data_IF_431650458696
#
_entry.id   IF_431650458696
#
_cell.length_a   1.000
_cell.length_b   1.000
_cell.length_c   1.000
_cell.angle_alpha   90.00
_cell.angle_beta   90.00
_cell.angle_gamma   90.00
#
_symmetry.space_group_name_H-M   'P 1'
#
loop_
_entity.id
_entity.type
_entity.pdbx_description
1 polymer ?
#
# COMPACT_ATOMS: atom_id res chain seq x y z
N UNK A 1 -8.77 4.53 11.21
CA UNK A 1 -7.90 5.78 11.23
C UNK A 1 -7.73 6.58 9.55
N UNK A 2 -7.52 5.89 8.22
CA UNK A 2 -7.41 6.47 7.31
C UNK A 2 -8.61 7.11 7.00
N UNK A 3 -9.69 6.35 6.89
CA UNK A 3 -11.17 7.05 6.77
C UNK A 3 -11.31 8.07 7.79
N UNK A 4 -10.99 8.05 8.97
CA UNK A 4 -11.49 9.44 9.80
C UNK A 4 -10.39 10.40 9.81
N UNK A 5 -9.31 10.32 9.24
CA UNK A 5 -8.27 11.37 8.55
C UNK A 5 -9.02 12.12 7.28
N UNK A 6 -10.22 11.08 6.61
CA UNK A 6 -10.16 12.04 5.27
C UNK A 6 -11.62 11.64 5.39
N UNK A 7 -12.62 12.14 6.28
CA UNK A 7 -13.43 11.76 6.09
C UNK A 7 -14.55 12.68 5.18
N UNK A 8 -14.10 13.43 5.20
CA UNK A 8 -14.71 15.04 4.33
C UNK A 8 -14.37 14.28 2.56
N UNK A 9 -13.66 13.45 2.28
CA UNK A 9 -13.13 13.40 0.83
C UNK A 9 -13.59 12.07 0.65
N UNK A 10 -14.07 11.45 1.46
CA UNK A 10 -14.22 9.71 1.28
C UNK A 10 -16.20 9.27 1.46
N UNK A 11 -16.47 8.97 0.33
CA UNK A 11 -18.38 9.20 0.41
C UNK A 11 -18.25 7.56 0.92
N UNK A 12 -19.03 7.10 2.20
CA UNK A 12 -18.77 5.74 2.49
C UNK A 12 -19.81 4.84 1.35
N UNK A 13 -20.81 5.21 1.32
CA UNK A 13 -21.82 4.59 0.59
C UNK A 13 -21.32 4.26 -1.09
N UNK A 14 -20.25 4.85 -1.47
CA UNK A 14 -19.25 4.40 -3.05
C UNK A 14 -17.95 3.94 -2.49
N UNK A 15 -17.94 3.45 -1.27
CA UNK A 15 -16.57 2.91 -0.70
C UNK A 15 -16.55 1.47 0.04
N UNK A 16 -15.51 0.38 -0.40
CA UNK A 16 -15.30 -0.97 0.15
C UNK A 16 -14.28 -0.72 1.06
N UNK A 17 -14.24 -1.33 2.06
CA UNK A 17 -13.08 -1.09 3.11
C UNK A 17 -12.17 -2.59 3.21
N UNK A 18 -11.16 -3.61 2.50
CA UNK A 18 -10.94 -4.60 3.63
C UNK A 18 -10.38 -4.58 4.15
N UNK A 19 -10.31 -5.03 4.94
CA UNK A 19 -8.80 -5.29 6.10
C UNK A 19 -8.20 -6.75 5.23
N UNK A 20 -6.75 -7.07 4.87
CA UNK A 20 -5.81 -8.22 4.39
C UNK A 20 -5.68 -8.29 5.65
N UNK A 21 -5.86 -9.65 6.30
CA UNK A 21 -5.04 -9.88 7.67
C UNK A 21 -3.51 -9.62 7.75
N UNK A 22 -2.76 -10.38 8.69
CA UNK A 22 -1.45 -10.07 8.64
C UNK A 22 -0.66 -10.15 7.46
N UNK A 23 -1.09 -11.24 6.84
CA UNK A 23 -0.10 -11.58 5.37
C UNK A 23 -1.42 -11.07 4.27
N UNK A 24 -0.71 -10.40 3.30
CA UNK A 24 -1.93 -10.07 1.94
C UNK A 24 -1.97 -11.42 0.70
N UNK A 25 -2.69 -12.17 0.73
CA UNK A 25 -2.84 -13.24 0.14
C UNK A 25 -3.30 -12.69 -1.24
N UNK A 26 -2.50 -13.05 -2.24
CA UNK A 26 -2.86 -13.24 -3.90
C UNK A 26 -4.67 -13.51 -4.52
N UNK A 27 -5.30 -14.32 -3.59
CA UNK A 27 -5.95 -14.65 -3.82
C UNK A 27 -7.10 -13.78 -3.31
N UNK A 28 -6.90 -13.24 -2.07
CA UNK A 28 -8.06 -12.22 -1.37
C UNK A 28 -8.10 -10.76 -2.26
N UNK A 29 -7.31 -10.48 -2.60
CA UNK A 29 -7.15 -9.38 -3.77
C UNK A 29 -7.71 -9.86 -4.83
N UNK A 30 -7.11 -10.64 -6.03
CA UNK A 30 -8.12 -11.53 -6.59
C UNK A 30 -9.50 -11.28 -6.69
N UNK A 31 -9.80 -11.85 -5.48
CA UNK A 31 -11.39 -12.09 -5.66
C UNK A 31 -12.19 -10.85 -4.62
N UNK A 32 -11.49 -9.65 -4.28
CA UNK A 32 -12.01 -8.31 -4.32
C UNK A 32 -12.18 -7.98 -5.52
N UNK A 33 -11.16 -8.08 -6.52
CA UNK A 33 -11.02 -6.93 -7.98
C UNK A 33 -12.30 -7.48 -8.50
N UNK A 34 -12.16 -9.10 -8.84
CA UNK A 34 -13.27 -9.92 -9.33
C UNK A 34 -14.78 -9.29 -8.75
N UNK A 35 -14.86 -8.51 -7.14
CA UNK A 35 -16.33 -8.45 -6.91
C UNK A 35 -16.61 -7.03 -7.15
N UNK A 36 -15.53 -6.22 -7.30
CA UNK A 36 -16.09 -4.93 -7.75
C UNK A 36 -14.79 -4.11 -8.67
N UNK A 37 -15.32 -5.12 -10.42
CA UNK A 37 -14.11 -4.70 -11.00
C UNK A 37 -13.92 -3.14 -11.74
N UNK A 38 -15.21 -2.36 -11.20
CA UNK A 38 -14.71 -0.77 -11.78
C UNK A 38 -14.58 0.05 -10.25
N UNK A 39 -14.02 -0.60 -9.08
CA UNK A 39 -13.74 0.09 -7.99
C UNK A 39 -12.11 0.49 -8.21
N UNK A 40 -12.03 1.49 -8.08
CA UNK A 40 -10.45 2.66 -8.35
C UNK A 40 -10.09 1.59 -6.73
N UNK A 41 -8.90 1.57 -7.14
CA UNK A 41 -7.83 0.82 -5.92
C UNK A 41 -6.65 1.61 -5.07
N UNK A 42 -7.45 1.53 -3.86
CA UNK A 42 -6.35 2.07 -2.80
C UNK A 42 -5.72 1.83 -1.90
N UNK A 43 -4.47 1.45 -1.57
CA UNK A 43 -3.99 1.22 -0.50
C UNK A 43 -3.33 1.91 0.60
N UNK A 44 -3.71 1.27 1.96
CA UNK A 44 -3.05 2.12 3.11
C UNK A 44 -2.36 1.48 3.85
N UNK A 45 -1.44 0.98 3.35
CA UNK A 45 -0.58 -0.18 4.13
C UNK A 45 0.74 0.69 5.21
N UNK A 46 0.94 0.61 5.63
CA UNK A 46 2.23 0.51 6.67
C UNK A 46 3.39 1.87 5.84
N UNK A 47 4.07 2.25 6.52
CA UNK A 47 5.55 3.33 6.24
C UNK A 47 6.40 2.69 6.17
N UNK A 48 6.86 1.27 5.98
CA UNK A 48 7.63 0.89 6.24
C UNK A 48 8.08 -0.26 4.93
N UNK A 49 8.91 -1.11 5.13
CA UNK A 49 9.46 -1.51 3.86
C UNK A 49 8.33 -2.77 3.58
N UNK A 50 7.18 -3.31 4.36
CA UNK A 50 6.63 -4.72 4.36
C UNK A 50 5.48 -3.86 3.92
N UNK A 51 4.98 -2.97 4.02
CA UNK A 51 3.92 -1.82 3.57
C UNK A 51 4.24 -1.61 1.94
N UNK A 52 5.42 -1.18 1.70
CA UNK A 52 6.31 -0.78 0.25
C UNK A 52 6.06 -2.22 -0.71
N UNK A 53 6.58 -3.29 -0.13
CA UNK A 53 6.05 -4.64 -0.68
C UNK A 53 5.10 -5.29 -0.99
N UNK A 54 4.11 -4.76 -0.30
CA UNK A 54 2.54 -4.97 -0.25
C UNK A 54 1.74 -3.88 -1.44
N UNK A 55 2.27 -2.74 -1.21
CA UNK A 55 2.20 -2.04 -2.26
C UNK A 55 2.65 -2.62 -3.41
N UNK A 56 3.38 -2.82 -4.09
CA UNK A 56 4.20 -3.46 -5.34
C UNK A 56 3.63 -4.93 -5.40
N UNK A 57 3.37 -5.93 -4.54
CA UNK A 57 2.43 -6.96 -4.35
C UNK A 57 0.81 -6.75 -5.06
N UNK A 58 0.02 -5.65 -4.89
CA UNK A 58 -0.83 -5.49 -5.44
C UNK A 58 -0.67 -4.90 -6.45
N UNK A 59 0.40 -4.25 -6.39
CA UNK A 59 0.71 -3.66 -8.57
C UNK A 59 0.70 -5.08 -9.42
N UNK A 60 1.81 -5.82 -9.21
CA UNK A 60 1.78 -6.82 -9.93
C UNK A 60 0.37 -7.54 -9.89
N UNK A 61 -0.26 -7.93 -8.65
CA UNK A 61 -1.90 -8.71 -9.03
C UNK A 61 -3.07 -7.68 -9.68
N UNK A 62 -2.76 -6.53 -9.82
CA UNK A 62 -3.87 -5.55 -10.78
C UNK A 62 -3.33 -6.14 -12.54
N UNK A 63 -1.81 -5.85 -12.15
CA UNK A 63 -1.42 -5.73 -13.55
C UNK A 63 -1.32 -6.71 -14.24
N UNK A 64 -1.97 -8.19 -13.68
CA UNK A 64 -1.84 -9.58 -14.05
C UNK A 64 -0.43 -10.56 -14.11
N UNK A 65 0.73 -9.52 -13.59
CA UNK A 65 1.92 -10.17 -13.49
C UNK A 65 2.33 -10.48 -12.43
N UNK A 66 3.24 -11.66 -12.70
CA UNK A 66 3.80 -11.98 -10.95
C UNK A 66 4.85 -11.53 -11.05
N UNK A 67 5.17 -11.09 -9.64
CA UNK A 67 6.29 -10.46 -8.85
C UNK A 67 6.48 -11.42 -7.87
N UNK A 68 7.88 -12.17 -8.37
CA UNK A 68 8.49 -12.48 -7.29
C UNK A 68 9.81 -11.43 -6.42
N UNK A 69 9.53 -11.50 -5.14
CA UNK A 69 9.91 -10.74 -4.34
C UNK A 69 11.15 -11.74 -3.28
N UNK A 70 12.50 -11.39 -3.37
CA UNK A 70 13.31 -11.83 -2.32
C UNK A 70 14.34 -11.12 -1.67
N UNK A 71 14.03 -11.08 -0.54
CA UNK A 71 14.82 -9.91 0.65
C UNK A 71 15.92 -10.41 0.49
N UNK A 72 17.09 -9.70 0.70
CA UNK A 72 18.84 -9.87 1.38
C UNK A 72 18.93 -9.52 2.37
N UNK A 73 19.96 -8.89 2.23
CA UNK A 73 20.52 -7.99 3.77
C UNK A 73 20.03 -6.74 3.76
N UNK A 74 20.98 -6.03 2.30
CA UNK A 74 20.64 -4.87 2.29
C UNK A 74 19.88 -4.40 1.11
N UNK A 75 19.03 -5.64 0.05
CA UNK A 75 18.57 -4.88 -1.01
C UNK A 75 17.46 -6.16 -1.02
N UNK A 76 16.74 -6.01 -1.63
CA UNK A 76 15.13 -6.62 -1.79
C UNK A 76 15.32 -7.02 -3.71
N UNK A 77 15.70 -8.06 -3.98
CA UNK A 77 15.10 -8.97 -5.66
C UNK A 77 14.37 -8.45 -6.00
N UNK A 78 13.50 -8.36 -6.94
CA UNK A 78 12.38 -8.65 -7.74
C UNK A 78 12.82 -9.39 -9.25
N UNK A 79 12.10 -9.88 -9.38
CA UNK A 79 11.77 -10.47 -10.64
C UNK A 79 10.38 -10.55 -11.16
N UNK A 80 10.16 -9.65 -12.47
CA UNK A 80 8.87 -10.07 -13.40
C UNK A 80 9.25 -10.62 -14.75
N UNK A 81 7.85 -10.83 -15.66
CA UNK A 81 8.25 -10.80 -16.61
C UNK A 81 9.33 -10.41 -17.33
N UNK A 82 10.61 -10.97 -17.80
CA UNK A 82 11.68 -10.34 -18.36
C UNK A 82 12.48 -9.53 -17.91
N UNK A 83 12.66 -9.04 -16.42
CA UNK A 83 13.44 -7.99 -15.84
C UNK A 83 13.57 -8.84 -14.35
N UNK A 84 14.86 -8.52 -13.93
CA UNK A 84 15.36 -9.01 -12.72
C UNK A 84 16.14 -7.53 -12.64
N UNK A 85 15.73 -7.22 -10.87
CA UNK A 85 16.31 -6.09 -10.68
C UNK A 85 16.60 -5.83 -9.28
N UNK A 86 17.66 -5.09 -8.35
CA UNK A 86 17.44 -5.42 -6.71
C UNK A 86 17.19 -3.82 -6.38
N UNK A 87 16.80 -3.62 -5.79
CA UNK A 87 16.12 -1.96 -4.58
C UNK A 87 16.58 -2.10 -3.51
N UNK A 88 17.77 -1.05 -2.85
CA UNK A 88 18.23 -1.30 -1.74
C UNK A 88 16.82 -1.01 -0.61
N UNK A 89 17.31 -1.62 0.35
CA UNK A 89 15.79 -1.18 1.11
C UNK A 89 15.10 -0.12 1.51
N UNK A 90 16.07 0.86 1.74
CA UNK A 90 15.93 2.47 2.48
C UNK A 90 15.20 3.22 0.90
N UNK A 91 15.59 2.78 -0.62
CA UNK A 91 14.61 3.14 -1.33
C UNK A 91 13.70 2.30 -1.83
N UNK A 92 13.24 0.84 -1.17
CA UNK A 92 12.04 0.44 -1.97
C UNK A 92 10.46 1.25 -1.28
N UNK A 93 10.05 1.32 -2.94
CA UNK A 93 8.98 1.98 -3.03
C UNK A 93 7.55 1.70 -4.21
N UNK A 94 6.77 1.57 -4.20
CA UNK A 94 5.72 1.62 -5.40
C UNK A 94 6.91 2.38 -6.36
N UNK A 95 7.07 3.61 -6.32
CA UNK A 95 7.53 4.20 -7.17
C UNK A 95 9.17 3.68 -7.76
N UNK A 96 10.17 3.33 -7.11
CA UNK A 96 11.29 2.87 -7.47
C UNK A 96 10.89 1.81 -8.22
N UNK A 97 10.06 0.55 -8.11
CA UNK A 97 9.55 -0.53 -8.37
C UNK A 97 8.87 -0.43 -9.79
N UNK A 98 8.29 0.66 -10.10
CA UNK A 98 7.09 1.27 -11.23
C UNK A 98 8.84 1.42 -12.22
N UNK A 99 9.95 2.14 -11.74
CA UNK A 99 10.86 2.99 -12.60
C UNK A 99 11.72 1.97 -13.21
N UNK A 100 11.86 0.49 -12.49
CA UNK A 100 12.65 -0.29 -13.05
C UNK A 100 11.95 -1.66 -13.68
N UNK A 101 10.66 -1.86 -13.28
CA UNK A 101 9.72 -3.25 -13.67
C UNK A 101 9.29 -2.04 -14.74
N UNK A 102 9.02 -0.92 -15.34
CA UNK A 102 7.95 -0.29 -15.87
C UNK A 102 6.62 -1.19 -15.90
N UNK A 103 6.19 -1.68 -14.73
CA UNK A 103 5.04 -2.31 -14.52
C UNK A 103 3.49 -0.75 -13.41
N UNK A 104 2.76 -0.45 -14.53
CA UNK A 104 1.94 0.78 -14.13
C UNK A 104 0.74 0.02 -13.60
N UNK A 105 0.49 -0.14 -12.52
CA UNK A 105 -0.99 -0.49 -11.97
C UNK A 105 -1.65 0.68 -11.92
N UNK A 106 -3.19 0.55 -12.35
CA UNK A 106 -4.35 1.82 -12.02
C UNK A 106 -4.74 2.19 -10.11
N UNK A 107 -3.55 2.35 -9.56
CA UNK A 107 -3.67 2.19 -8.17
C UNK A 107 -3.49 3.47 -7.68
N UNK A 108 -3.55 3.70 -6.34
CA UNK A 108 -3.30 4.87 -5.35
C UNK A 108 -2.41 3.81 -4.28
N UNK A 109 -1.36 4.35 -3.92
CA UNK A 109 -0.98 4.22 -2.35
C UNK A 109 -1.06 5.38 -1.73
N UNK A 110 -1.63 5.23 -0.51
CA UNK A 110 -1.77 6.43 0.98
C UNK A 110 -0.57 5.81 1.75
N UNK A 111 0.42 6.61 1.70
CA UNK A 111 1.55 6.45 3.19
C UNK A 111 1.32 7.68 4.19
N UNK A 112 0.93 7.13 5.51
CA UNK A 112 1.14 8.03 6.50
C UNK A 112 2.30 8.79 6.41
N UNK A 113 2.53 10.24 6.12
CA UNK A 113 3.57 11.14 6.25
C UNK A 113 4.09 11.36 7.29
N UNK A 114 5.18 11.48 7.91
CA UNK A 114 5.95 11.69 9.13
C UNK A 114 5.38 10.65 10.13
N UNK A 115 4.93 9.42 10.10
CA UNK A 115 4.50 8.64 11.14
C UNK A 115 4.41 7.22 10.47
N UNK A 116 4.53 6.31 11.17
CA UNK A 116 4.39 4.77 10.84
C UNK A 116 2.97 4.66 10.40
N UNK A 117 2.03 4.57 11.03
CA UNK A 117 0.88 4.24 9.93
C UNK A 117 -0.04 5.70 10.51
N UNK A 118 -1.02 5.13 9.58
CA UNK A 118 -2.86 5.89 9.93
C UNK A 118 -3.08 6.20 11.58
N UNK A 119 -2.82 5.10 12.50
CA UNK A 119 -3.05 5.39 13.76
C UNK A 119 -2.54 6.27 14.49
N UNK A 120 -1.20 6.41 14.16
CA UNK A 120 0.10 7.64 15.05
C UNK A 120 -0.62 8.68 14.75
N UNK A 121 -0.84 9.25 13.59
CA UNK A 121 -1.43 10.37 12.98
C UNK A 121 -2.82 10.80 13.66
N UNK A 122 -3.74 9.87 13.78
CA UNK A 122 -4.66 10.07 14.22
C UNK A 122 -4.64 10.23 16.22
N UNK A 123 -3.58 9.44 16.87
CA UNK A 123 -3.60 9.53 18.24
C UNK A 123 -2.87 10.55 18.33
N UNK A 124 -1.90 11.37 17.76
CA UNK A 124 -1.42 12.75 17.83
C UNK A 124 -2.28 14.01 17.54
N UNK A 125 -2.88 13.39 16.81
CA UNK A 125 -4.55 14.63 16.77
C UNK A 125 -4.81 14.87 18.15
N UNK A 126 -5.70 13.37 18.38
CA UNK A 126 -6.46 13.38 19.70
C UNK A 126 -5.64 14.14 21.10
N UNK A 127 -4.35 13.52 21.32
CA UNK A 127 -3.68 14.53 22.18
C UNK A 127 -3.41 16.10 22.08
N UNK A 128 -2.95 16.50 20.80
CA UNK A 128 -3.10 18.04 21.07
C UNK A 128 -4.24 18.65 21.09
N UNK A 129 -5.59 18.08 20.69
CA UNK A 129 -6.80 18.38 21.07
C UNK A 129 -7.53 18.52 22.50
N UNK A 130 -6.41 17.67 23.05
CA UNK A 130 -7.03 17.53 24.92
C UNK A 130 -5.88 18.34 25.19
N UNK A 131 -4.63 19.07 24.51
CA UNK A 131 -3.89 19.91 25.38
C UNK A 131 -4.55 21.54 25.50
N UNK A 132 -5.29 21.59 24.03
CA UNK A 132 -5.58 22.88 23.49
C UNK A 132 -7.24 23.39 24.41
N UNK A 133 -7.66 21.83 25.18
CA UNK A 133 -8.50 22.00 26.03
C UNK A 133 -8.58 22.20 27.10
N UNK A 134 -7.32 22.87 27.60
CA UNK A 134 -7.37 23.02 29.14
C UNK A 134 -6.36 24.35 29.15
#
# INVERSE_FOLDING_TARGET
SFYQLNANKIKLEESVFCSVGGYISVNQIKNTLLRYPQAKVHTCFDNDLNGNLYDIKVSGIISNTEVTIKENKDDVLFKTKGREFTINKNDVSLESFREKSKIIAPMISHKAEKAKDFNEILMKQHEQKKSIKL
#
